data_IF_641357681318
#
_entry.id   IF_641357681318
#
_cell.length_a   1.000
_cell.length_b   1.000
_cell.length_c   1.000
_cell.angle_alpha   90.00
_cell.angle_beta   90.00
_cell.angle_gamma   90.00
#
_symmetry.space_group_name_H-M   'P 1'
#
loop_
_entity.id
_entity.type
_entity.pdbx_description
1 polymer ?
#
# COMPACT_ATOMS: atom_id res chain seq x y z
N UNK A 1 -0.59 2.76 -40.17
CA UNK A 1 1.30 2.39 -40.49
C UNK A 1 1.68 1.16 -39.46
N UNK A 2 2.19 -0.26 -40.47
CA UNK A 2 2.56 -1.14 -39.70
C UNK A 2 3.87 -1.25 -39.42
N UNK A 3 4.30 -0.98 -38.08
CA UNK A 3 5.72 -1.66 -38.24
C UNK A 3 6.06 -2.73 -37.49
N UNK A 4 6.96 -3.47 -38.45
CA UNK A 4 7.32 -5.07 -38.17
C UNK A 4 8.78 -5.05 -37.39
N UNK A 5 8.60 -5.47 -36.27
CA UNK A 5 9.98 -5.73 -35.14
C UNK A 5 10.69 -6.93 -35.72
N UNK A 6 12.06 -6.56 -36.46
CA UNK A 6 12.96 -7.67 -36.93
C UNK A 6 13.81 -7.83 -35.77
N UNK A 7 13.88 -9.02 -35.12
CA UNK A 7 15.00 -9.29 -34.38
C UNK A 7 15.70 -10.54 -34.89
N UNK A 8 17.03 -9.92 -35.14
CA UNK A 8 17.91 -11.07 -35.41
C UNK A 8 18.19 -11.90 -34.33
N UNK A 9 18.10 -12.89 -33.85
CA UNK A 9 18.75 -14.24 -32.92
C UNK A 9 19.10 -15.36 -33.50
N UNK A 10 20.34 -15.50 -32.56
CA UNK A 10 21.06 -16.80 -32.69
C UNK A 10 19.91 -17.92 -32.49
N UNK A 11 20.41 -19.02 -33.36
CA UNK A 11 19.48 -19.92 -33.19
C UNK A 11 19.54 -20.70 -32.11
N UNK A 12 18.45 -21.48 -31.36
CA UNK A 12 18.07 -21.71 -29.78
C UNK A 12 18.77 -22.73 -29.68
N UNK A 13 19.57 -23.55 -30.24
CA UNK A 13 20.28 -24.88 -29.79
C UNK A 13 21.16 -24.19 -29.46
N UNK A 14 21.94 -23.07 -29.48
CA UNK A 14 23.14 -22.70 -29.34
C UNK A 14 23.01 -21.37 -28.32
N UNK A 15 21.70 -21.09 -27.64
CA UNK A 15 21.44 -20.50 -26.62
C UNK A 15 21.14 -21.42 -25.30
N UNK A 16 21.54 -22.56 -25.19
CA UNK A 16 20.83 -23.22 -23.62
C UNK A 16 22.14 -23.30 -22.55
N UNK A 17 23.76 -22.94 -23.48
CA UNK A 17 24.49 -23.26 -22.95
C UNK A 17 25.55 -22.28 -23.03
N UNK A 18 26.24 -21.56 -21.84
CA UNK A 18 26.99 -20.59 -21.73
C UNK A 18 28.48 -20.83 -22.66
N UNK A 19 28.63 -22.15 -22.44
CA UNK A 19 29.99 -22.22 -23.76
C UNK A 19 29.16 -22.16 -25.19
N UNK A 20 28.54 -21.44 -25.42
CA UNK A 20 28.53 -20.93 -26.72
C UNK A 20 28.80 -19.67 -26.89
N UNK A 21 29.06 -18.55 -25.63
CA UNK A 21 29.71 -17.47 -25.38
C UNK A 21 30.65 -17.26 -25.95
N UNK A 22 31.90 -18.50 -25.37
CA UNK A 22 32.86 -18.79 -26.06
C UNK A 22 33.58 -18.77 -27.26
N UNK A 23 32.41 -19.12 -28.30
CA UNK A 23 32.36 -19.41 -29.32
C UNK A 23 31.74 -18.35 -30.08
N UNK A 24 31.47 -17.13 -29.63
CA UNK A 24 31.20 -16.26 -30.07
C UNK A 24 32.38 -15.26 -30.52
N UNK A 25 32.51 -14.55 -31.75
CA UNK A 25 33.71 -13.61 -32.33
C UNK A 25 33.28 -12.28 -32.68
N UNK A 26 33.80 -10.79 -32.09
CA UNK A 26 33.82 -9.87 -32.56
C UNK A 26 34.45 -9.35 -33.65
N UNK A 27 34.62 -8.94 -34.47
CA UNK A 27 35.50 -8.61 -35.77
C UNK A 27 35.67 -6.93 -35.40
N UNK A 28 36.65 -7.11 -35.32
CA UNK A 28 37.70 -5.26 -34.78
C UNK A 28 37.87 -4.64 -36.00
N UNK A 29 38.20 -3.58 -36.02
CA UNK A 29 38.44 -2.65 -36.72
C UNK A 29 39.10 -2.97 -37.96
N UNK A 30 40.06 -3.71 -37.62
CA UNK A 30 41.19 -4.41 -38.67
C UNK A 30 40.57 -5.46 -39.66
N UNK A 31 39.25 -5.98 -39.40
CA UNK A 31 38.74 -7.05 -39.88
C UNK A 31 38.97 -8.28 -39.04
N UNK A 32 39.85 -8.57 -38.18
CA UNK A 32 40.34 -9.73 -37.54
C UNK A 32 38.85 -10.14 -36.59
N UNK A 33 38.72 -11.39 -36.48
CA UNK A 33 37.71 -12.25 -35.26
C UNK A 33 38.67 -12.20 -33.67
N UNK A 34 37.77 -11.55 -33.53
CA UNK A 34 38.40 -11.58 -31.72
C UNK A 34 37.06 -12.68 -30.80
N UNK A 35 38.01 -13.41 -30.38
CA UNK A 35 37.11 -14.05 -29.40
C UNK A 35 36.25 -13.32 -28.27
N UNK A 36 34.87 -13.43 -28.02
CA UNK A 36 34.32 -12.61 -26.82
C UNK A 36 34.76 -12.57 -25.45
N UNK A 37 36.08 -14.02 -25.13
CA UNK A 37 36.43 -14.29 -24.13
C UNK A 37 37.25 -13.50 -23.64
N UNK A 38 37.95 -13.11 -24.83
CA UNK A 38 39.00 -12.24 -24.46
C UNK A 38 38.73 -10.62 -23.40
N UNK A 39 37.58 -10.51 -23.45
CA UNK A 39 37.46 -9.28 -23.04
C UNK A 39 36.00 -9.39 -22.09
N UNK A 40 35.31 -10.29 -21.50
CA UNK A 40 34.15 -10.26 -21.14
C UNK A 40 34.19 -11.80 -19.99
N UNK A 41 33.43 -12.04 -19.04
CA UNK A 41 33.47 -13.00 -17.65
C UNK A 41 31.58 -12.73 -17.87
N UNK A 42 31.51 -14.18 -17.74
CA UNK A 42 30.81 -14.65 -17.95
C UNK A 42 30.34 -15.25 -16.06
N UNK A 43 29.41 -15.11 -15.16
CA UNK A 43 29.05 -15.80 -14.40
C UNK A 43 27.59 -16.37 -14.08
N UNK A 44 27.63 -17.19 -13.42
CA UNK A 44 25.82 -17.73 -13.21
C UNK A 44 25.60 -16.45 -11.88
N UNK A 45 24.43 -15.84 -11.97
CA UNK A 45 24.18 -14.76 -10.87
C UNK A 45 22.59 -14.78 -10.84
N UNK A 46 22.15 -14.42 -9.31
CA UNK A 46 20.87 -14.73 -9.67
C UNK A 46 20.23 -12.71 -9.35
N UNK A 47 19.83 -12.60 -10.42
CA UNK A 47 19.02 -11.33 -10.66
C UNK A 47 17.74 -11.54 -10.59
N UNK A 48 16.93 -10.09 -9.72
CA UNK A 48 15.39 -9.82 -9.49
C UNK A 48 15.39 -10.22 -11.36
N UNK A 49 13.80 -11.08 -11.36
CA UNK A 49 13.15 -10.93 -12.78
C UNK A 49 12.84 -9.67 -12.99
N UNK A 50 12.40 -8.72 -12.12
CA UNK A 50 11.59 -7.57 -12.41
C UNK A 50 11.79 -7.11 -10.91
N UNK A 51 11.98 -5.51 -11.38
CA UNK A 51 12.36 -4.61 -10.00
C UNK A 51 11.19 -3.96 -10.64
N UNK A 52 10.33 -4.04 -9.29
CA UNK A 52 9.07 -3.36 -9.03
C UNK A 52 9.36 -1.76 -8.08
N UNK A 53 8.30 -0.87 -8.47
CA UNK A 53 8.97 0.67 -8.17
C UNK A 53 7.79 1.03 -7.23
N UNK A 54 7.31 1.39 -6.39
CA UNK A 54 6.39 2.77 -5.95
C UNK A 54 7.14 3.76 -5.72
N UNK A 55 6.16 5.06 -6.34
CA UNK A 55 6.99 6.34 -6.67
C UNK A 55 8.38 6.50 -6.92
N UNK A 56 9.60 6.68 -6.37
CA UNK A 56 10.74 6.58 -6.33
C UNK A 56 11.97 5.70 -5.94
N UNK A 57 11.00 4.76 -5.56
CA UNK A 57 11.81 3.87 -4.31
C UNK A 57 11.43 2.14 -4.78
N UNK A 58 12.39 1.45 -4.93
CA UNK A 58 12.18 -0.20 -5.34
C UNK A 58 11.02 -0.27 -4.29
N UNK A 59 10.46 -1.29 -4.48
CA UNK A 59 9.22 -1.69 -3.58
C UNK A 59 8.49 -3.25 -4.29
N UNK A 60 8.42 -4.38 -3.12
CA UNK A 60 7.82 -5.21 -3.12
C UNK A 60 6.20 -5.45 -2.81
N UNK A 61 5.44 -6.00 -3.70
CA UNK A 61 3.82 -6.03 -3.53
C UNK A 61 4.00 -7.14 -2.55
N UNK A 62 3.08 -7.10 -1.24
CA UNK A 62 2.54 -8.60 -0.37
C UNK A 62 0.99 -8.46 -0.41
N UNK A 63 0.39 -9.15 -0.84
CA UNK A 63 -1.53 -9.48 -1.25
C UNK A 63 -1.77 -10.40 0.08
N UNK A 64 -2.78 -10.05 0.68
CA UNK A 64 -3.41 -10.86 1.59
C UNK A 64 -4.65 -10.96 1.33
N UNK A 65 -5.48 -12.13 2.07
CA UNK A 65 -6.65 -11.92 2.39
C UNK A 65 -7.54 -11.72 3.61
N UNK A 66 -8.41 -11.53 3.98
CA UNK A 66 -8.69 -11.58 5.41
C UNK A 66 -9.44 -12.72 5.73
N UNK A 67 -9.41 -13.36 6.72
CA UNK A 67 -10.14 -14.85 7.37
C UNK A 67 -11.48 -14.23 7.66
N UNK A 68 -12.47 -15.38 7.88
CA UNK A 68 -13.67 -14.84 8.22
C UNK A 68 -14.07 -14.11 9.45
N UNK A 69 -14.81 -13.15 9.61
CA UNK A 69 -14.89 -11.97 10.70
C UNK A 69 -13.62 -11.63 11.33
N UNK A 70 -12.98 -11.10 10.54
CA UNK A 70 -11.42 -10.46 10.82
C UNK A 70 -11.65 -9.28 10.33
N UNK A 71 -11.22 -7.87 10.76
CA UNK A 71 -11.33 -7.16 10.20
C UNK A 71 -10.59 -6.15 9.11
N UNK A 72 -10.39 -4.83 8.30
CA UNK A 72 -9.22 -5.02 7.86
C UNK A 72 -8.67 -3.99 8.81
N UNK A 73 -8.79 -3.75 10.13
CA UNK A 73 -7.73 -2.83 11.42
C UNK A 73 -7.47 -4.18 11.62
N UNK A 74 -7.58 -5.08 12.42
CA UNK A 74 -7.08 -6.60 12.68
C UNK A 74 -6.14 -6.63 11.90
N UNK A 75 -5.88 -7.14 10.80
CA UNK A 75 -5.17 -7.50 9.90
C UNK A 75 -4.14 -5.98 9.64
N UNK A 76 -4.29 -4.34 9.27
CA UNK A 76 -3.20 -3.80 9.41
C UNK A 76 -2.18 -4.02 10.79
N UNK A 77 -2.81 -4.24 11.85
CA UNK A 77 -2.19 -3.98 13.42
C UNK A 77 -1.29 -5.36 13.27
N UNK A 78 -1.93 -6.36 13.01
CA UNK A 78 -1.00 -7.76 12.85
C UNK A 78 0.10 -7.36 11.78
N UNK A 79 0.08 -6.92 10.58
CA UNK A 79 1.06 -6.76 9.79
C UNK A 79 2.41 -5.77 10.66
N UNK A 80 1.53 -4.74 11.17
CA UNK A 80 2.67 -3.57 11.93
C UNK A 80 3.34 -4.63 12.74
N UNK A 81 2.80 -5.16 13.61
CA UNK A 81 3.35 -5.95 15.04
C UNK A 81 4.53 -7.21 13.92
N UNK A 82 4.15 -7.68 13.00
CA UNK A 82 5.26 -8.53 12.14
C UNK A 82 6.64 -7.64 11.96
N UNK A 83 6.04 -6.78 11.23
CA UNK A 83 7.15 -5.91 10.82
C UNK A 83 8.27 -5.09 11.98
N UNK A 84 7.35 -4.78 13.10
CA UNK A 84 8.45 -4.84 14.21
C UNK A 84 8.57 -5.85 15.65
N UNK A 85 8.39 -7.16 14.97
CA UNK A 85 9.20 -8.20 15.57
C UNK A 85 10.17 -8.62 14.95
N UNK A 86 10.14 -8.63 13.36
CA UNK A 86 11.10 -8.67 12.53
C UNK A 86 12.37 -7.83 12.14
N UNK A 87 12.08 -7.00 13.19
CA UNK A 87 13.50 -5.70 12.90
C UNK A 87 13.59 -5.73 12.41
N UNK A 88 12.69 -5.11 11.10
CA UNK A 88 12.43 -4.31 9.61
C UNK A 88 13.18 -2.45 10.03
N UNK A 89 14.59 -2.80 8.95
CA UNK A 89 15.28 -1.65 9.43
C UNK A 89 14.05 -0.36 9.03
N UNK A 90 14.96 0.79 9.83
CA UNK A 90 13.87 2.32 9.13
C UNK A 90 14.03 2.81 8.43
N UNK A 91 14.58 2.06 7.00
CA UNK A 91 14.82 2.49 5.33
C UNK A 91 13.81 1.39 5.18
N UNK A 92 13.21 0.92 5.30
CA UNK A 92 11.91 -0.11 5.05
C UNK A 92 10.73 0.58 4.82
N UNK A 93 9.96 1.14 4.14
CA UNK A 93 8.94 1.46 4.66
C UNK A 93 7.66 0.81 4.18
N UNK A 94 6.60 0.36 5.05
CA UNK A 94 5.21 -0.12 4.86
C UNK A 94 4.28 0.81 4.19
N UNK A 95 3.27 0.81 3.32
CA UNK A 95 2.50 1.58 2.87
C UNK A 95 1.12 0.52 2.56
N UNK A 96 0.17 0.37 2.69
CA UNK A 96 -1.09 0.05 2.49
C UNK A 96 -1.07 0.43 1.28
N UNK A 97 -1.86 -0.28 0.19
CA UNK A 97 -1.96 0.25 -1.39
C UNK A 97 -3.33 -0.31 -1.04
N UNK A 98 -4.36 -0.25 -2.23
CA UNK A 98 -6.00 -0.45 -2.98
C UNK A 98 -6.58 -0.30 -1.69
N UNK A 99 -7.85 -1.01 -1.31
CA UNK A 99 -8.77 -0.88 -0.41
C UNK A 99 -8.27 -0.86 1.28
N UNK A 100 -7.22 -0.81 1.34
CA UNK A 100 -6.50 -0.80 2.43
C UNK A 100 -5.99 0.77 2.65
N UNK A 101 -5.70 1.28 1.73
CA UNK A 101 -5.18 2.41 1.98
C UNK A 101 -6.60 3.50 1.95
N UNK A 102 -7.94 3.19 1.01
CA UNK A 102 -8.83 3.68 1.06
C UNK A 102 -9.50 3.79 2.11
N UNK A 103 -9.55 2.98 3.22
CA UNK A 103 -10.20 2.38 4.06
C UNK A 103 -9.65 3.76 5.14
N UNK A 104 -7.83 3.40 5.32
CA UNK A 104 -6.78 4.27 6.16
C UNK A 104 -7.14 5.41 6.22
N UNK A 105 -7.51 6.11 4.71
CA UNK A 105 -7.86 7.80 4.49
C UNK A 105 -9.44 7.68 4.64
N UNK A 106 -9.85 6.96 4.91
CA UNK A 106 -11.48 7.21 5.13
C UNK A 106 -11.68 7.19 6.65
N UNK A 107 -11.45 6.24 7.41
CA UNK A 107 -11.08 6.47 8.94
C UNK A 107 -10.06 8.00 9.36
N UNK A 108 -9.23 8.20 9.09
CA UNK A 108 -8.51 9.48 9.09
C UNK A 108 -9.59 10.71 9.10
N UNK A 109 -9.94 10.94 7.47
CA UNK A 109 -10.93 11.89 7.14
C UNK A 109 -12.05 11.97 8.22
N UNK A 110 -13.04 10.62 8.79
CA UNK A 110 -13.96 10.49 9.39
C UNK A 110 -13.61 11.05 10.88
N UNK A 111 -12.78 11.09 11.73
CA UNK A 111 -11.88 11.80 12.72
C UNK A 111 -12.25 13.79 12.45
N UNK A 112 -11.04 13.72 11.44
CA UNK A 112 -11.63 15.14 11.12
C UNK A 112 -13.10 16.20 11.02
N UNK A 113 -13.63 15.23 10.28
CA UNK A 113 -15.42 15.78 10.08
C UNK A 113 -15.73 15.56 11.36
N UNK A 114 -15.76 14.47 12.11
CA UNK A 114 -16.51 14.81 13.31
C UNK A 114 -16.02 15.81 14.31
N UNK A 115 -14.50 16.15 14.29
CA UNK A 115 -13.96 17.80 15.12
C UNK A 115 -14.62 18.55 14.42
N UNK A 116 -14.70 18.46 13.18
CA UNK A 116 -15.06 19.70 11.95
C UNK A 116 -16.51 20.30 12.73
N UNK A 117 -17.33 18.91 12.85
CA UNK A 117 -18.72 19.06 12.91
C UNK A 117 -18.85 19.65 14.66
N UNK A 118 -18.28 19.01 15.16
CA UNK A 118 -18.15 19.48 17.04
C UNK A 118 -18.12 21.20 16.91
N UNK A 119 -16.82 21.37 16.46
CA UNK A 119 -16.73 22.80 16.16
C UNK A 119 -17.72 23.97 15.49
N UNK A 120 -17.97 23.39 14.60
CA UNK A 120 -19.30 23.80 13.96
C UNK A 120 -20.31 24.59 15.00
N UNK A 121 -20.90 22.92 15.46
CA UNK A 121 -22.21 23.24 16.32
C UNK A 121 -21.92 24.02 17.62
N UNK A 122 -20.55 24.10 17.88
CA UNK A 122 -20.09 25.00 18.91
C UNK A 122 -19.96 26.06 18.97
N UNK A 123 -19.58 26.89 17.55
CA UNK A 123 -19.81 27.88 16.96
C UNK A 123 -21.11 28.74 16.73
N UNK A 124 -21.76 27.94 15.93
CA UNK A 124 -23.51 28.75 15.84
C UNK A 124 -23.98 28.56 17.42
N UNK A 125 -24.06 27.48 18.10
CA UNK A 125 -24.66 28.04 19.58
C UNK A 125 -23.85 28.82 20.19
N UNK A 126 -22.45 28.98 20.23
CA UNK A 126 -21.99 30.15 21.08
C UNK A 126 -22.69 31.54 20.59
N UNK A 127 -22.91 31.80 19.35
CA UNK A 127 -23.43 32.76 18.39
C UNK A 127 -25.09 32.80 19.20
N UNK A 128 -25.66 32.24 18.95
CA UNK A 128 -27.42 32.04 19.06
C UNK A 128 -27.42 32.16 20.40
N UNK A 129 -26.50 31.63 21.85
CA UNK A 129 -27.22 31.56 22.96
C UNK A 129 -26.61 32.97 23.76
N UNK A 130 -25.06 33.68 23.07
CA UNK A 130 -24.43 34.59 23.74
C UNK A 130 -23.93 33.98 24.97
N UNK A 131 -23.39 32.76 25.31
CA UNK A 131 -23.28 31.99 26.62
C UNK A 131 -22.74 30.65 25.71
N UNK A 132 -21.18 30.46 26.40
CA UNK A 132 -20.51 29.41 26.32
C UNK A 132 -20.57 28.19 27.01
N UNK A 133 -21.34 28.06 27.91
CA UNK A 133 -21.33 27.17 28.81
C UNK A 133 -22.41 26.26 28.82
N UNK A 134 -23.65 26.72 27.93
CA UNK A 134 -24.97 25.79 27.55
C UNK A 134 -24.52 24.79 26.62
N UNK A 135 -23.49 24.87 25.52
CA UNK A 135 -23.23 24.52 24.13
C UNK A 135 -22.63 22.96 24.43
N UNK A 136 -21.41 22.78 25.95
CA UNK A 136 -20.75 21.87 26.13
C UNK A 136 -21.27 21.26 26.89
N UNK A 137 -22.69 21.21 27.40
CA UNK A 137 -23.60 20.38 28.03
C UNK A 137 -24.34 19.26 26.94
N UNK A 138 -24.44 20.09 25.83
CA UNK A 138 -25.08 19.52 24.94
C UNK A 138 -24.05 18.72 23.78
N UNK A 139 -23.05 18.99 23.98
CA UNK A 139 -22.07 18.29 23.08
C UNK A 139 -21.40 17.33 24.06
N UNK A 140 -21.59 17.26 25.31
CA UNK A 140 -21.21 15.94 26.36
C UNK A 140 -22.21 14.62 25.83
N UNK A 141 -23.54 15.33 25.88
CA UNK A 141 -24.40 14.04 24.95
C UNK A 141 -23.98 13.33 24.06
N UNK A 142 -23.30 13.59 23.02
CA UNK A 142 -22.59 12.47 21.77
C UNK A 142 -21.59 11.73 21.81
N UNK A 143 -20.81 12.15 22.56
CA UNK A 143 -19.93 11.05 23.35
C UNK A 143 -20.90 9.29 23.85
N UNK A 144 -21.81 9.76 24.90
CA UNK A 144 -22.50 8.96 25.41
C UNK A 144 -23.52 8.52 24.55
N UNK A 145 -23.99 8.90 23.38
CA UNK A 145 -24.84 8.30 22.10
C UNK A 145 -23.56 7.65 21.02
N UNK A 146 -22.79 7.84 20.55
CA UNK A 146 -21.45 6.85 20.48
C UNK A 146 -21.47 6.06 21.23
N UNK A 147 -21.02 5.98 22.38
CA UNK A 147 -20.55 4.38 23.51
C UNK A 147 -21.73 3.76 23.39
N UNK A 148 -23.08 4.09 23.07
CA UNK A 148 -24.47 3.36 23.09
C UNK A 148 -24.47 3.24 21.56
N UNK A 149 -24.21 3.51 20.70
CA UNK A 149 -24.09 3.10 19.02
C UNK A 149 -23.67 1.55 19.05
N UNK A 150 -21.18 2.14 19.49
CA UNK A 150 -20.65 1.17 19.42
C UNK A 150 -21.30 -0.06 20.27
N UNK A 151 -21.50 -0.27 21.63
CA UNK A 151 -22.50 -1.14 21.97
C UNK A 151 -23.53 -1.85 21.35
N UNK A 152 -23.86 -1.76 20.58
CA UNK A 152 -25.07 -1.86 20.09
C UNK A 152 -24.92 -2.54 18.59
N UNK A 153 -23.66 -2.29 17.91
CA UNK A 153 -22.85 -2.42 16.97
C UNK A 153 -21.67 -4.37 17.48
N UNK A 154 -21.19 -4.29 18.85
CA UNK A 154 -20.16 -5.58 19.21
C UNK A 154 -21.68 -6.40 19.36
N UNK A 155 -22.96 -5.61 19.97
CA UNK A 155 -24.17 -6.77 20.59
C UNK A 155 -24.34 -7.95 19.58
N UNK A 156 -24.66 -6.76 18.06
CA UNK A 156 -25.34 -7.68 16.93
C UNK A 156 -23.64 -8.21 16.26
N UNK A 157 -22.69 -7.91 16.56
CA UNK A 157 -21.70 -8.78 15.89
C UNK A 157 -21.47 -7.84 14.57
N UNK A 158 -21.69 -6.50 14.16
CA UNK A 158 -22.16 -5.76 13.54
C UNK A 158 -20.24 -5.44 13.25
N UNK A 159 -19.64 -4.89 11.61
CA UNK A 159 -18.34 -4.92 11.69
C UNK A 159 -18.48 -3.21 11.34
N UNK A 160 -17.77 -2.29 11.88
CA UNK A 160 -17.84 -0.48 12.08
C UNK A 160 -17.67 -0.55 10.55
N UNK A 161 -18.42 0.10 10.17
CA UNK A 161 -18.54 0.40 8.68
C UNK A 161 -19.40 1.92 8.38
N UNK A 162 -18.90 2.06 6.81
CA UNK A 162 -19.66 3.57 6.73
C UNK A 162 -20.93 3.93 7.11
N UNK A 163 -21.09 2.75 6.76
CA UNK A 163 -23.03 2.64 7.07
C UNK A 163 -23.73 2.87 8.81
N UNK A 164 -22.41 1.60 9.35
CA UNK A 164 -23.18 2.08 10.82
C UNK A 164 -22.83 3.61 11.53
N UNK A 165 -21.90 3.92 10.79
CA UNK A 165 -21.34 5.63 11.61
C UNK A 165 -22.53 6.50 10.57
N UNK A 166 -23.11 6.41 9.54
CA UNK A 166 -24.14 6.79 8.96
C UNK A 166 -25.27 6.91 9.68
N UNK A 167 -26.02 5.75 10.09
CA UNK A 167 -26.97 5.65 11.14
C UNK A 167 -26.55 5.61 12.57
N UNK A 168 -25.43 6.73 13.01
CA UNK A 168 -24.98 7.13 14.15
C UNK A 168 -25.92 8.33 14.05
N UNK A 169 -25.22 9.25 13.09
CA UNK A 169 -25.74 10.59 13.13
C UNK A 169 -26.88 10.63 12.50
N UNK A 170 -28.14 10.03 12.24
CA UNK A 170 -29.58 10.19 11.95
C UNK A 170 -30.36 9.74 13.43
#
# INVERSE_FOLDING_TARGET
>A
MNQYKVVMEVDPRYTQDISALEKMFVINNEGKAIPLSYFAKWQPANAPLSVNHQGLSAASTISFNLPTGKSLSDASAAIDRAMTQLGVPSTVRGSFAGTAQVFQETMNSQVILIIAAIATVYIVLGILYESYVHPLTILSTLPSAGVGALLALELFNAPFSLIALIGSCY
#
